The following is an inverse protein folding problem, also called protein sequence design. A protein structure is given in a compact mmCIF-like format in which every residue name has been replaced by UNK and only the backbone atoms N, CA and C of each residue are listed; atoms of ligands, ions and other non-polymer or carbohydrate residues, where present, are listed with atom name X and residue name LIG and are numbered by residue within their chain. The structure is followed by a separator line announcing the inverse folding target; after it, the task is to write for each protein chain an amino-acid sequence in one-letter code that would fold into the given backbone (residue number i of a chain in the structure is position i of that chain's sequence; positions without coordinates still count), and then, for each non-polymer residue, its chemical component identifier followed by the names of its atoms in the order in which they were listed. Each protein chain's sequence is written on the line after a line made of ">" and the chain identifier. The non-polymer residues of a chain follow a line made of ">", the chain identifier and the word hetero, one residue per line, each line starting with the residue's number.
data_IF_237077720497
#
_entry.id   IF_237077720497
#
_cell.length_a   1.000
_cell.length_b   1.000
_cell.length_c   1.000
_cell.angle_alpha   90.00
_cell.angle_beta   90.00
_cell.angle_gamma   90.00
#
_symmetry.space_group_name_H-M   'P 1'
#
loop_
_entity.id
_entity.type
_entity.pdbx_description
1 polymer ?
#
# COMPACT_ATOMS: atom_id res chain seq x y z
N UNK A 1 1.58 -27.80 6.74
CA UNK A 1 2.26 -27.37 7.91
C UNK A 1 3.67 -26.61 7.83
N UNK A 2 4.36 -27.00 6.93
CA UNK A 2 6.09 -26.09 6.85
C UNK A 2 6.08 -24.80 6.08
N UNK A 3 4.47 -24.62 4.96
CA UNK A 3 4.54 -23.68 4.29
C UNK A 3 4.18 -22.46 5.35
N UNK A 4 3.71 -22.61 6.31
CA UNK A 4 3.08 -21.92 6.94
C UNK A 4 3.97 -20.85 7.80
N UNK A 5 4.77 -21.32 8.47
CA UNK A 5 6.26 -21.21 9.27
C UNK A 5 7.32 -20.31 8.47
N UNK A 6 7.34 -20.94 7.22
CA UNK A 6 8.63 -20.70 6.44
C UNK A 6 8.15 -19.25 5.54
N UNK A 7 6.92 -18.88 5.58
CA UNK A 7 6.35 -17.52 4.90
C UNK A 7 6.09 -16.60 6.13
N UNK A 8 6.01 -17.13 7.75
CA UNK A 8 5.59 -15.90 8.74
C UNK A 8 7.02 -15.38 9.04
N UNK A 9 8.25 -16.40 8.56
CA UNK A 9 10.05 -15.89 8.80
C UNK A 9 10.17 -14.75 7.44
N UNK A 10 9.47 -14.94 6.26
CA UNK A 10 9.58 -13.81 5.29
C UNK A 10 8.89 -13.09 5.21
N UNK A 11 7.69 -12.58 5.60
CA UNK A 11 6.99 -11.88 6.16
C UNK A 11 7.62 -10.76 6.91
N UNK A 12 7.55 -11.75 8.49
CA UNK A 12 8.88 -10.65 9.28
C UNK A 12 10.29 -10.00 8.84
N UNK A 13 10.46 -10.21 7.81
CA UNK A 13 11.74 -9.80 7.50
C UNK A 13 11.08 -8.47 6.70
N UNK A 14 10.56 -8.39 5.68
CA UNK A 14 10.14 -7.16 4.87
C UNK A 14 9.50 -6.44 5.59
N UNK A 15 8.95 -6.31 6.60
CA UNK A 15 7.69 -5.62 7.69
C UNK A 15 8.77 -5.33 8.59
N UNK A 16 9.98 -5.85 9.35
CA UNK A 16 10.60 -5.29 10.14
C UNK A 16 11.61 -4.42 9.52
N UNK A 17 12.22 -4.80 7.85
CA UNK A 17 12.83 -3.23 7.42
C UNK A 17 12.13 -2.41 6.93
N UNK A 18 10.61 -2.38 6.92
CA UNK A 18 9.70 -1.20 6.74
C UNK A 18 9.78 -0.39 7.85
N UNK A 19 9.30 -1.25 8.89
CA UNK A 19 9.14 -0.18 10.55
C UNK A 19 10.32 0.62 10.94
N UNK A 20 12.04 0.08 9.96
CA UNK A 20 13.20 0.39 10.84
C UNK A 20 13.49 1.70 9.97
N UNK A 21 13.19 1.45 8.40
CA UNK A 21 13.40 2.75 7.27
C UNK A 21 12.50 3.80 7.22
N UNK A 22 11.42 3.79 8.23
CA UNK A 22 10.92 5.26 7.89
C UNK A 22 9.52 5.59 9.12
N UNK A 23 9.94 6.49 9.38
CA UNK A 23 8.73 7.35 10.64
C UNK A 23 7.16 7.16 9.86
N UNK A 24 6.40 6.95 10.10
CA UNK A 24 5.18 7.19 9.80
C UNK A 24 4.79 8.76 10.24
N UNK A 25 3.62 9.32 9.78
CA UNK A 25 3.36 10.62 9.73
C UNK A 25 2.19 10.52 10.73
N UNK A 26 1.76 11.46 10.80
CA UNK A 26 0.48 11.82 12.21
C UNK A 26 -0.97 10.45 12.34
N UNK A 27 -1.51 10.44 10.95
CA UNK A 27 -2.25 10.16 10.21
C UNK A 27 -2.21 8.49 9.58
N UNK A 28 -2.45 7.36 10.28
CA UNK A 28 -2.11 6.39 9.80
C UNK A 28 -4.02 5.51 9.32
N UNK A 29 -4.02 4.60 8.53
CA UNK A 29 -5.37 3.39 8.46
C UNK A 29 -4.80 2.06 8.46
N UNK A 30 -5.83 2.00 8.90
CA UNK A 30 -5.77 -0.10 9.06
C UNK A 30 -7.18 -0.55 8.09
N UNK A 31 -6.82 -1.07 7.23
CA UNK A 31 -7.97 -1.81 6.86
C UNK A 31 -7.36 -3.20 5.83
N UNK A 32 -8.39 -3.42 5.01
CA UNK A 32 -7.95 -4.64 4.08
C UNK A 32 -7.45 -4.96 2.98
N UNK A 33 -6.80 -5.95 2.45
CA UNK A 33 -6.47 -5.82 1.32
C UNK A 33 -6.48 -7.07 0.69
N UNK A 34 -7.04 -7.57 -0.49
CA UNK A 34 -7.24 -8.94 -1.34
C UNK A 34 -6.62 -9.16 -2.23
N UNK A 35 -5.09 -9.79 -2.47
CA UNK A 35 -4.64 -10.23 -3.55
C UNK A 35 -5.24 -11.22 -3.58
N UNK A 36 -5.58 -11.46 -5.23
CA UNK A 36 -6.34 -12.13 -5.91
C UNK A 36 -5.86 -13.95 -6.01
N UNK A 37 -6.55 -14.61 -6.07
CA UNK A 37 -5.58 -15.90 -5.59
C UNK A 37 -7.32 -16.58 -5.60
N UNK A 38 -7.62 -17.70 -7.09
CA UNK A 38 -8.40 -18.67 -7.03
C UNK A 38 -7.43 -20.31 -7.00
N UNK A 39 -6.37 -20.59 -6.48
CA UNK A 39 -6.26 -21.87 -6.26
C UNK A 39 -6.46 -22.52 -4.91
N UNK A 40 -5.94 -23.50 -4.30
CA UNK A 40 -6.70 -24.47 -3.29
C UNK A 40 -5.23 -23.57 -2.14
N UNK A 41 -6.24 -23.31 -1.28
CA UNK A 41 -5.89 -22.89 0.08
C UNK A 41 -6.90 -22.40 0.81
N UNK A 42 -6.36 -23.00 2.72
CA UNK A 42 -7.88 -23.02 2.94
C UNK A 42 -7.41 -21.68 4.01
N UNK A 43 -7.65 -21.01 3.70
CA UNK A 43 -7.55 -19.47 4.02
C UNK A 43 -8.19 -18.58 3.31
N UNK A 44 -8.18 -19.16 1.89
CA UNK A 44 -8.57 -18.00 0.61
C UNK A 44 -10.00 -17.71 0.90
N UNK A 45 -10.39 -16.37 0.84
CA UNK A 45 -11.67 -15.88 1.63
C UNK A 45 -12.33 -14.68 -0.10
N UNK A 46 -13.46 -15.25 0.28
CA UNK A 46 -14.55 -14.65 -0.95
C UNK A 46 -15.32 -13.48 -0.35
N UNK A 47 -14.56 -11.84 -1.09
CA UNK A 47 -15.47 -11.05 -0.70
C UNK A 47 -15.84 -9.95 -2.06
N UNK A 48 -17.68 -10.31 -1.44
CA UNK A 48 -17.92 -9.85 -2.65
C UNK A 48 -17.59 -8.11 -3.10
N UNK A 49 -17.50 -7.62 -2.47
CA UNK A 49 -17.34 -5.74 -2.59
C UNK A 49 -15.79 -5.43 -3.32
N UNK A 50 -14.96 -6.21 -3.47
CA UNK A 50 -13.41 -5.97 -3.70
C UNK A 50 -13.48 -6.43 -5.69
N UNK A 51 -12.72 -5.63 -6.33
CA UNK A 51 -12.51 -6.17 -7.85
C UNK A 51 -12.34 -7.48 -7.83
N UNK A 52 -11.48 -8.16 -7.42
CA UNK A 52 -11.04 -9.35 -7.15
C UNK A 52 -12.03 -10.20 -6.04
N UNK A 53 -12.64 -10.65 -6.50
CA UNK A 53 -13.44 -11.27 -5.42
C UNK A 53 -13.34 -12.52 -4.63
N UNK A 54 -11.88 -13.36 -5.00
CA UNK A 54 -11.02 -14.07 -4.25
C UNK A 54 -9.85 -14.35 -4.32
N UNK A 55 -9.84 -14.73 -2.77
CA UNK A 55 -8.28 -14.00 -2.50
C UNK A 55 -7.74 -14.29 -1.58
N UNK A 56 -6.71 -13.83 -0.79
CA UNK A 56 -5.94 -13.89 0.71
C UNK A 56 -6.46 -12.75 1.13
N UNK A 57 -7.10 -12.45 2.20
CA UNK A 57 -7.27 -11.59 3.16
C UNK A 57 -5.99 -10.63 3.59
N UNK A 58 -5.59 -9.91 3.70
CA UNK A 58 -4.41 -9.63 4.41
C UNK A 58 -4.62 -8.01 5.03
N UNK A 59 -4.24 -8.04 6.17
CA UNK A 59 -4.56 -6.49 7.41
C UNK A 59 -3.65 -5.57 6.68
N UNK A 60 -3.77 -4.34 6.68
CA UNK A 60 -2.73 -3.14 5.83
C UNK A 60 -2.65 -1.89 7.31
N UNK A 61 -1.48 -1.94 7.64
CA UNK A 61 -1.11 -0.25 7.87
C UNK A 61 -0.54 0.53 7.41
N UNK A 62 -1.08 1.88 7.23
CA UNK A 62 -0.46 2.36 6.53
C UNK A 62 -0.50 3.94 6.45
N UNK A 63 0.75 4.49 5.98
CA UNK A 63 0.67 6.26 6.02
C UNK A 63 -0.41 6.99 5.41
N UNK A 64 -1.54 7.73 5.96
CA UNK A 64 -2.28 8.36 5.44
C UNK A 64 -2.36 8.92 3.78
N UNK A 65 -1.23 9.94 4.07
CA UNK A 65 -0.38 10.79 3.44
C UNK A 65 0.29 10.93 2.56
N UNK A 66 1.17 9.52 2.75
CA UNK A 66 2.55 9.29 2.15
C UNK A 66 2.38 7.69 1.58
N UNK A 67 1.25 7.53 1.84
CA UNK A 67 1.13 6.21 1.51
C UNK A 67 2.00 4.57 1.56
N UNK A 68 2.53 5.18 2.84
CA UNK A 68 3.64 4.23 3.35
C UNK A 68 3.19 2.66 3.79
N UNK A 69 2.86 1.84 3.44
CA UNK A 69 2.37 0.41 4.39
C UNK A 69 3.71 0.10 5.16
N UNK A 70 3.25 0.48 6.17
CA UNK A 70 4.22 -0.07 7.43
C UNK A 70 4.39 -1.34 8.19
N UNK A 71 3.24 -2.39 7.82
CA UNK A 71 2.96 -4.10 8.79
C UNK A 71 1.72 -4.28 7.67
N UNK A 72 1.90 -5.47 7.51
CA UNK A 72 1.02 -6.34 6.87
C UNK A 72 0.77 -7.69 7.37
N UNK A 73 -0.33 -7.89 7.69
CA UNK A 73 -1.06 -9.73 8.61
C UNK A 73 -1.76 -10.28 7.52
N UNK A 74 -1.78 -11.34 7.45
CA UNK A 74 -2.67 -12.15 6.91
C UNK A 74 -3.99 -12.68 7.66
N UNK A 75 -4.89 -12.88 7.06
CA UNK A 75 -5.86 -13.35 7.83
C UNK A 75 -6.36 -14.84 7.48
N UNK A 76 -5.63 -15.94 8.52
CA UNK A 76 -5.59 -17.08 8.11
C UNK A 76 -7.09 -17.76 8.80
N UNK A 77 -7.55 -17.22 9.09
CA UNK A 77 -8.89 -17.77 9.72
C UNK A 77 -8.58 -18.78 11.26
N UNK A 78 -9.58 -20.02 10.97
CA UNK A 78 -8.96 -20.42 12.05
C UNK A 78 -7.38 -21.31 11.66
N UNK A 79 -6.75 -21.47 12.54
CA UNK A 79 -5.83 -21.76 12.96
C UNK A 79 -5.66 -22.93 13.59
N UNK A 80 -4.52 -24.40 14.05
CA UNK A 80 -4.26 -25.01 14.47
C UNK A 80 -3.82 -24.39 16.02
N UNK A 81 -4.11 -25.32 16.86
CA UNK A 81 -3.00 -25.05 18.50
C UNK A 81 -1.61 -24.93 18.27
N UNK A 82 -0.93 -24.08 18.54
CA UNK A 82 0.70 -23.52 18.59
C UNK A 82 0.61 -22.15 18.70
N UNK A 83 2.14 -21.65 18.75
CA UNK A 83 2.37 -20.58 18.76
C UNK A 83 2.14 -19.48 17.93
N UNK A 84 1.92 -20.15 16.45
CA UNK A 84 1.11 -19.05 15.20
C UNK A 84 -0.54 -18.94 15.88
N UNK A 85 -1.31 -19.41 16.78
CA UNK A 85 -2.29 -18.96 16.84
C UNK A 85 -2.72 -17.78 17.25
N UNK A 86 -3.26 -17.19 16.47
CA UNK A 86 -3.15 -15.53 16.82
C UNK A 86 -5.13 -15.08 16.45
N UNK A 87 -5.68 -14.85 17.30
CA UNK A 87 -7.28 -14.16 17.22
C UNK A 87 -7.34 -13.01 16.07
N UNK A 88 -8.27 -13.38 15.06
CA UNK A 88 -8.56 -12.87 14.13
C UNK A 88 -9.79 -11.92 14.31
N UNK A 89 -10.07 -11.93 15.66
CA UNK A 89 -11.06 -10.59 16.46
C UNK A 89 -10.34 -8.84 15.96
N UNK A 90 -11.64 -8.30 15.37
CA UNK A 90 -11.07 -6.83 14.71
C UNK A 90 -10.27 -6.20 15.56
N UNK A 91 -10.56 -5.99 17.13
CA UNK A 91 -9.77 -5.53 18.26
C UNK A 91 -8.83 -6.11 18.62
N UNK A 92 -8.16 -7.08 18.32
CA UNK A 92 -6.81 -8.03 18.66
C UNK A 92 -5.80 -7.77 17.10
N UNK A 93 -6.50 -7.78 16.12
CA UNK A 93 -6.13 -7.07 14.98
C UNK A 93 -5.55 -5.86 14.67
N UNK A 94 -6.42 -5.17 15.53
CA UNK A 94 -5.78 -3.75 15.59
C UNK A 94 -4.74 -3.39 16.48
N UNK A 95 -4.93 -3.73 17.36
CA UNK A 95 -3.42 -3.90 18.44
C UNK A 95 -2.33 -4.34 18.25
N UNK A 96 -2.62 -5.46 17.09
CA UNK A 96 -1.39 -6.36 17.32
C UNK A 96 -0.11 -5.27 15.71
N UNK A 97 -1.28 -4.43 15.17
CA UNK A 97 -0.77 -4.72 14.03
C UNK A 97 -0.12 -3.03 13.93
N UNK A 98 -0.99 -2.17 14.96
CA UNK A 98 -0.39 -0.91 15.13
C UNK A 98 0.26 -0.82 16.55
N UNK A 99 1.05 -2.48 16.89
CA UNK A 99 2.12 -2.23 18.15
C UNK A 99 3.19 -1.84 18.05
N UNK A 100 3.86 -1.54 17.19
CA UNK A 100 4.82 -0.44 16.79
C UNK A 100 4.70 1.07 16.95
N UNK A 101 3.54 1.59 17.24
CA UNK A 101 2.72 2.92 17.05
C UNK A 101 2.98 3.17 18.43
N UNK A 102 2.81 2.26 19.47
CA UNK A 102 2.04 2.74 20.99
C UNK A 102 3.04 3.95 21.45
N UNK A 103 2.05 4.23 21.87
CA UNK A 103 2.33 5.53 22.47
C UNK A 103 2.89 6.67 21.95
N UNK A 104 2.58 6.87 20.82
CA UNK A 104 3.25 8.43 20.02
C UNK A 104 2.12 8.73 19.49
N UNK A 105 0.98 9.19 20.21
CA UNK A 105 0.00 9.95 19.91
C UNK A 105 -0.59 10.38 18.15
N UNK A 106 -0.05 9.11 17.33
CA UNK A 106 -0.77 9.00 15.81
C UNK A 106 -2.30 8.73 15.93
N UNK A 107 -2.83 9.02 15.26
CA UNK A 107 -4.12 8.83 14.76
C UNK A 107 -4.36 7.49 13.94
N UNK A 108 -5.48 6.47 13.98
CA UNK A 108 -5.73 5.63 13.73
C UNK A 108 -7.23 5.82 13.00
N UNK A 109 -7.08 5.69 11.48
CA UNK A 109 -8.22 5.69 10.67
C UNK A 109 -8.92 4.14 10.40
N UNK A 110 -10.08 4.07 10.49
CA UNK A 110 -10.46 2.63 10.01
C UNK A 110 -12.20 2.55 9.92
N UNK A 111 -12.42 1.82 9.35
CA UNK A 111 -13.20 0.97 9.03
C UNK A 111 -14.80 0.61 9.78
N UNK A 112 -15.34 0.23 9.55
CA UNK A 112 -16.90 -0.35 10.45
C UNK A 112 -16.39 -1.88 11.42
N UNK A 113 -15.60 -2.97 10.39
CA UNK A 113 -15.26 -4.06 10.58
C UNK A 113 -14.28 -3.83 12.09
N UNK A 114 -13.50 -2.72 12.10
CA UNK A 114 -12.40 -2.74 12.72
C UNK A 114 -12.46 -2.51 14.01
N UNK A 115 -13.90 -1.62 14.13
CA UNK A 115 -14.27 -0.84 15.36
C UNK A 115 -15.51 -0.58 16.29
N UNK A 116 -15.11 -0.69 17.37
CA UNK A 116 -16.13 -1.00 18.78
C UNK A 116 -15.57 0.55 19.51
N UNK A 117 -16.79 1.35 20.50
CA UNK A 117 -16.62 2.03 21.46
C UNK A 117 -15.59 1.78 22.85
N UNK A 118 -15.33 0.38 22.87
CA UNK A 118 -14.41 -0.12 23.98
C UNK A 118 -12.86 0.01 23.81
N UNK A 119 -12.76 -0.21 22.28
CA UNK A 119 -11.10 -0.50 21.30
C UNK A 119 -10.82 0.90 21.73
N UNK A 120 -11.93 2.21 20.95
CA UNK A 120 -11.14 3.73 21.46
C UNK A 120 -10.75 3.60 22.35
N UNK A 121 -11.30 3.30 23.31
CA UNK A 121 -10.95 3.62 25.04
C UNK A 121 -9.99 3.15 25.09
N UNK A 122 -9.69 2.00 24.62
CA UNK A 122 -8.59 1.04 24.85
C UNK A 122 -7.46 1.62 24.31
N UNK A 123 -7.45 2.46 23.25
CA UNK A 123 -6.09 2.58 22.32
C UNK A 123 -5.73 3.99 23.05
N UNK A 124 -6.88 5.12 23.32
CA UNK A 124 -6.74 6.19 24.04
C UNK A 124 -5.93 5.91 25.45
N UNK A 125 -6.03 4.97 26.41
CA UNK A 125 -5.13 4.62 27.46
C UNK A 125 -3.64 4.35 27.18
N UNK A 126 -3.68 3.97 25.41
CA UNK A 126 -2.07 3.53 25.66
C UNK A 126 -2.18 4.79 24.48
N UNK A 127 -2.05 5.79 24.37
CA UNK A 127 -1.26 7.34 23.78
C UNK A 127 -1.66 6.88 22.46
N UNK A 128 -3.14 6.38 21.88
CA UNK A 128 -3.83 6.22 20.22
C UNK A 128 -4.86 7.66 20.60
N UNK A 129 -4.86 8.04 19.37
CA UNK A 129 -6.00 8.85 18.91
C UNK A 129 -7.21 7.51 17.70
N UNK A 130 -8.06 7.58 17.43
CA UNK A 130 -8.79 6.69 16.83
C UNK A 130 -9.67 7.55 16.15
N UNK A 131 -9.88 7.35 15.16
CA UNK A 131 -11.14 7.93 14.16
C UNK A 131 -11.65 6.47 13.19
N UNK A 132 -12.89 6.23 13.25
CA UNK A 132 -13.42 5.04 12.63
C UNK A 132 -15.10 5.21 12.22
N UNK A 133 -15.53 4.55 11.51
CA UNK A 133 -17.14 4.57 11.50
C UNK A 133 -17.23 3.07 12.50
N UNK A 134 -18.79 3.60 12.75
CA UNK A 134 -19.77 2.34 13.30
C UNK A 134 -20.84 2.10 12.46
N UNK A 135 -20.93 0.76 12.65
CA UNK A 135 -22.00 0.05 11.74
C UNK A 135 -23.09 0.19 12.34
N UNK A 136 -23.10 0.07 13.67
CA UNK A 136 -24.47 0.53 14.86
C UNK A 136 -24.54 0.82 15.85
N UNK A 137 -25.13 1.64 16.55
CA UNK A 137 -25.36 2.00 17.86
C UNK A 137 -25.77 1.30 18.69
N UNK A 138 -25.42 1.15 19.78
CA UNK A 138 -25.94 0.61 21.11
C UNK A 138 -27.53 0.89 21.51
N UNK A 139 -28.35 1.17 21.87
CA UNK A 139 -29.34 1.24 22.07
C UNK A 139 -29.18 2.89 23.19
N UNK A 140 -28.46 2.59 24.20
CA UNK A 140 -28.26 4.24 25.42
C UNK A 140 -27.69 4.87 24.74
N UNK A 141 -27.05 4.89 23.01
CA UNK A 141 -26.69 6.28 22.63
C UNK A 141 -27.91 6.44 20.84
N UNK A 142 -29.30 6.23 21.06
CA UNK A 142 -30.11 5.52 19.73
C UNK A 142 -30.56 7.58 19.83
N UNK A 143 -30.50 8.31 20.67
CA UNK A 143 -30.93 9.76 20.97
C UNK A 143 -29.78 10.78 19.96
N UNK A 144 -28.56 10.41 19.38
CA UNK A 144 -27.86 10.96 18.90
C UNK A 144 -27.97 10.55 17.20
N UNK A 145 -28.99 10.11 16.84
CA UNK A 145 -29.20 9.38 15.69
C UNK A 145 -30.33 11.05 14.59
N UNK A 146 -29.21 11.48 13.96
CA UNK A 146 -30.31 11.86 12.90
C UNK A 146 -31.04 12.07 12.52
N UNK A 147 -32.09 12.96 12.10
CA UNK A 147 -33.10 12.53 11.27
C UNK A 147 -33.38 13.27 9.45
N UNK A 148 -33.02 14.32 9.70
CA UNK A 148 -32.80 14.71 7.89
C UNK A 148 -31.60 15.08 7.51
N UNK A 149 -31.88 15.10 6.46
CA UNK A 149 -31.04 15.32 5.05
C UNK A 149 -29.58 16.51 5.70
N UNK A 150 -28.39 16.18 5.58
CA UNK A 150 -27.46 17.12 5.62
C UNK A 150 -27.54 18.06 7.00
N UNK A 151 -28.39 17.19 8.18
CA UNK A 151 -27.85 17.50 9.32
C UNK A 151 -26.70 16.45 10.03
N UNK A 152 -26.51 17.16 11.16
CA UNK A 152 -26.16 15.97 12.20
C UNK A 152 -26.14 16.14 13.54
N UNK A 153 -25.68 15.29 14.32
CA UNK A 153 -25.82 15.52 15.92
C UNK A 153 -24.68 14.58 16.66
N UNK A 154 -23.93 15.39 17.38
CA UNK A 154 -23.13 15.41 18.35
C UNK A 154 -23.33 15.20 19.54
N UNK A 155 -22.47 13.76 20.17
CA UNK A 155 -22.04 13.63 21.68
C UNK A 155 -20.80 13.41 22.20
N UNK A 156 -20.87 14.16 22.90
CA UNK A 156 -19.18 14.60 23.87
C UNK A 156 -19.50 13.39 24.75
N UNK A 157 -18.23 12.37 25.02
CA UNK A 157 -17.91 11.65 26.61
C UNK A 157 -16.45 11.38 26.47
N UNK A 158 -16.18 11.66 27.66
CA UNK A 158 -15.00 11.08 27.96
C UNK A 158 -13.63 11.97 27.08
N UNK A 159 -14.37 13.09 26.45
CA UNK A 159 -13.28 13.07 25.08
C UNK A 159 -13.60 12.33 23.92
N UNK A 160 -14.19 12.02 23.63
CA UNK A 160 -14.40 11.21 22.30
C UNK A 160 -16.05 12.24 22.41
N UNK A 161 -15.39 11.96 20.74
CA UNK A 161 -17.03 12.46 19.91
C UNK A 161 -17.73 11.51 18.99
N UNK A 162 -18.91 11.21 19.34
CA UNK A 162 -19.97 10.32 18.24
C UNK A 162 -20.62 11.24 17.57
N UNK A 163 -20.43 11.11 16.19
CA UNK A 163 -21.24 11.95 15.05
C UNK A 163 -21.94 11.23 14.56
N UNK A 164 -23.05 11.34 14.45
CA UNK A 164 -24.25 11.01 13.01
C UNK A 164 -24.67 11.84 12.01
N UNK A 165 -24.44 11.81 11.03
CA UNK A 165 -24.96 12.41 9.74
C UNK A 165 -25.34 11.88 8.70
N UNK A 166 -25.98 12.78 8.17
CA UNK A 166 -27.21 12.00 7.24
C UNK A 166 -26.75 12.59 5.87
N UNK A 167 -26.01 12.05 4.99
CA UNK A 167 -24.96 12.87 3.92
C UNK A 167 -26.31 12.47 2.55
N UNK A 168 -27.37 11.31 2.68
CA UNK A 168 -29.20 11.61 1.84
C UNK A 168 -29.45 11.14 2.60
N UNK A 169 -30.84 10.99 2.33
CA UNK A 169 -32.15 10.37 2.77
C UNK A 169 -32.17 8.71 3.30
N UNK A 170 -32.35 8.29 4.17
CA UNK A 170 -32.29 7.07 4.49
C UNK A 170 -30.72 6.37 4.83
N UNK A 171 -29.47 7.17 4.29
CA UNK A 171 -28.52 7.00 4.95
C UNK A 171 -27.75 7.30 5.85
N UNK A 172 -27.49 7.20 6.65
CA UNK A 172 -26.76 8.03 8.35
C UNK A 172 -25.38 6.89 8.31
N UNK A 173 -24.83 7.98 8.66
CA UNK A 173 -22.82 8.03 8.85
C UNK A 173 -22.78 8.02 10.25
N UNK A 174 -22.17 7.36 10.65
CA UNK A 174 -22.33 7.35 12.63
C UNK A 174 -20.66 7.05 12.11
N UNK A 175 -19.88 8.17 12.91
CA UNK A 175 -18.27 7.94 13.13
C UNK A 175 -18.27 8.37 14.81
N UNK A 176 -17.15 7.50 14.85
CA UNK A 176 -16.50 8.03 16.73
C UNK A 176 -14.97 8.52 16.12
N UNK A 177 -14.80 9.73 16.61
CA UNK A 177 -13.39 10.11 16.71
C UNK A 177 -12.78 10.62 18.71
N UNK A 178 -11.65 9.60 18.99
CA UNK A 178 -10.90 10.46 20.35
C UNK A 178 -9.93 11.66 19.71
N UNK A 179 -9.91 12.35 18.45
CA UNK A 179 -9.12 13.33 18.46
C UNK A 179 -9.94 14.46 18.04
N UNK A 180 -11.03 14.76 17.91
CA UNK A 180 -11.97 15.77 18.13
C UNK A 180 -12.73 15.85 19.23
N UNK A 181 -12.80 17.56 19.50
CA UNK A 181 -13.67 17.74 20.53
C UNK A 181 -14.76 18.82 20.19
N UNK A 182 -15.17 19.08 19.10
CA UNK A 182 -15.96 20.34 18.66
C UNK A 182 -16.97 19.88 17.70
N UNK A 183 -17.75 20.35 17.77
CA UNK A 183 -18.82 20.10 16.89
C UNK A 183 -19.03 20.91 14.88
N UNK A 184 -17.85 21.28 14.78
CA UNK A 184 -17.40 22.33 13.93
C UNK A 184 -18.19 21.58 12.77
N UNK A 185 -18.55 22.33 11.57
CA UNK A 185 -18.62 21.94 10.62
C UNK A 185 -17.72 22.87 9.43
N UNK A 186 -17.50 21.89 8.47
CA UNK A 186 -16.52 22.33 7.18
C UNK A 186 -17.39 23.41 6.48
N UNK A 187 -16.84 24.29 6.49
CA UNK A 187 -17.23 25.18 5.54
C UNK A 187 -17.75 24.87 4.25
N UNK A 188 -16.41 24.47 3.89
CA UNK A 188 -15.77 23.83 1.98
C UNK A 188 -17.11 23.29 1.50
N UNK A 189 -18.04 22.76 2.54
CA UNK A 189 -18.95 21.70 2.33
C UNK A 189 -20.06 22.45 1.94
N UNK A 190 -20.26 23.72 2.11
CA UNK A 190 -21.36 24.30 1.43
C UNK A 190 -23.08 23.53 2.20
N UNK A 191 -23.34 23.68 1.40
CA UNK A 191 -24.82 23.23 1.11
C UNK A 191 -25.13 21.70 1.99
N UNK A 192 -23.61 20.71 1.95
CA UNK A 192 -23.66 19.58 2.96
C UNK A 192 -23.69 19.36 3.94
N UNK A 193 -23.38 20.98 4.90
CA UNK A 193 -23.16 21.03 5.95
C UNK A 193 -22.09 19.77 6.48
N UNK A 194 -21.55 19.11 5.62
CA UNK A 194 -20.67 18.37 6.47
C UNK A 194 -19.63 18.54 7.59
N UNK A 195 -20.10 17.68 8.80
CA UNK A 195 -18.90 17.78 10.37
C UNK A 195 -17.45 17.87 9.58
N UNK A 196 -16.89 18.51 10.57
CA UNK A 196 -14.76 18.11 10.19
C UNK A 196 -14.00 17.13 10.50
N UNK A 197 -15.34 16.17 11.23
CA UNK A 197 -15.33 14.74 11.39
C UNK A 197 -15.20 13.83 10.29
N UNK A 198 -16.42 14.29 9.88
CA UNK A 198 -16.67 13.42 8.87
C UNK A 198 -15.50 13.90 7.34
N UNK A 199 -15.31 14.90 6.88
CA UNK A 199 -14.51 15.46 5.87
C UNK A 199 -13.15 14.82 6.59
N UNK A 200 -12.43 14.56 7.54
CA UNK A 200 -11.06 14.54 8.06
C UNK A 200 -11.02 12.88 7.92
N UNK A 201 -12.11 12.14 8.33
CA UNK A 201 -12.18 10.78 8.12
C UNK A 201 -12.15 10.34 6.61
N UNK A 202 -12.71 10.96 5.67
CA UNK A 202 -12.74 11.15 3.92
C UNK A 202 -11.78 10.76 3.75
N UNK A 203 -10.68 12.17 4.08
CA UNK A 203 -9.41 12.23 3.56
C UNK A 203 -8.30 10.97 3.95
N UNK A 204 -8.60 10.54 5.46
CA UNK A 204 -7.64 9.81 6.02
C UNK A 204 -7.98 8.24 5.61
N UNK A 205 -9.54 7.83 5.62
CA UNK A 205 -10.06 6.27 5.59
C UNK A 205 -9.25 5.80 4.08
N UNK A 206 -8.91 6.40 3.32
CA UNK A 206 -8.41 5.82 2.03
C UNK A 206 -7.03 5.32 1.35
N UNK A 207 -6.15 5.55 2.84
CA UNK A 207 -5.09 5.10 2.91
C UNK A 207 -4.20 3.48 1.96
N UNK A 208 -4.94 2.42 2.41
CA UNK A 208 -4.71 0.68 1.90
C UNK A 208 -5.49 0.89 0.36
N UNK A 209 -7.00 1.21 0.76
CA UNK A 209 -7.29 1.46 -1.04
C UNK A 209 -6.99 2.17 -2.09
N UNK A 210 -5.46 3.16 -1.77
CA UNK A 210 -4.86 3.61 -2.59
C UNK A 210 -3.83 3.17 -2.77
N UNK A 211 -3.34 2.44 -1.91
CA UNK A 211 -2.17 1.25 -2.01
C UNK A 211 -2.28 -0.04 -2.76
N UNK A 212 -3.18 -0.32 -2.57
CA UNK A 212 -4.55 -1.26 -3.61
C UNK A 212 -4.18 -1.32 -5.01
N UNK A 213 -4.51 0.44 -5.18
CA UNK A 213 -4.88 1.09 -6.51
C UNK A 213 -3.67 1.64 -7.24
N UNK A 214 -3.03 1.31 -6.42
CA UNK A 214 -1.18 1.37 -7.03
C UNK A 214 -0.45 -0.05 -7.25
N UNK A 215 -0.67 -0.37 -6.20
CA UNK A 215 -0.17 -2.19 -6.75
C UNK A 215 -1.12 -2.64 -8.12
N UNK A 216 -2.53 -2.59 -8.11
CA UNK A 216 -2.60 -2.99 -9.68
C UNK A 216 -2.34 -2.06 -10.98
N UNK A 217 -2.39 -0.60 -10.82
CA UNK A 217 -1.97 -0.20 -12.01
C UNK A 217 0.03 -0.58 -12.23
N UNK A 218 0.49 -1.28 -11.56
CA UNK A 218 1.91 -1.95 -12.10
C UNK A 218 2.46 -2.91 -11.66
N UNK A 219 1.28 -3.58 -11.34
CA UNK A 219 1.73 -4.95 -10.33
C UNK A 219 2.73 -5.91 -11.81
N UNK A 220 3.44 -6.71 -10.35
CA UNK A 220 4.39 -7.88 -10.90
C UNK A 220 3.55 -9.56 -10.58
N UNK A 221 2.30 -9.51 -10.33
CA UNK A 221 1.88 -10.56 -9.95
C UNK A 221 1.24 -11.24 -11.17
N UNK A 222 1.90 -12.19 -11.26
CA UNK A 222 1.91 -13.57 -12.16
C UNK A 222 0.58 -14.57 -11.84
N UNK A 223 -0.26 -15.22 -12.98
CA UNK A 223 -0.89 -16.09 -12.17
C UNK A 223 0.05 -17.61 -11.77
N UNK A 224 -0.29 -17.91 -10.56
CA UNK A 224 0.55 -19.10 -9.50
C UNK A 224 -0.98 -19.89 -9.13
N UNK A 225 -0.37 -21.42 -9.12
CA UNK A 225 -0.85 -22.26 -8.08
C UNK A 225 -0.71 -22.21 -6.60
N UNK A 226 0.43 -21.55 -6.11
CA UNK A 226 1.32 -21.11 -4.91
C UNK A 226 0.66 -19.97 -4.26
N UNK A 227 0.02 -19.87 -3.71
CA UNK A 227 -0.60 -18.67 -2.63
C UNK A 227 0.84 -18.19 -2.27
N UNK A 228 1.83 -18.92 -1.79
CA UNK A 228 3.19 -18.05 -1.09
C UNK A 228 3.02 -17.08 -2.18
N UNK A 229 3.39 -17.49 -3.75
CA UNK A 229 3.79 -16.65 -4.48
C UNK A 229 2.78 -15.36 -5.03
N UNK A 230 1.38 -15.41 -4.36
CA UNK A 230 0.59 -14.24 -4.44
C UNK A 230 1.18 -13.10 -3.42
N UNK A 231 1.22 -13.69 -2.32
CA UNK A 231 1.64 -12.28 -1.20
C UNK A 231 3.37 -12.59 -1.83
N UNK A 232 4.54 -13.30 -2.17
CA UNK A 232 5.65 -12.59 -2.29
C UNK A 232 5.32 -10.96 -3.58
N UNK A 233 4.51 -11.18 -4.42
CA UNK A 233 4.09 -10.55 -5.16
C UNK A 233 3.70 -9.24 -4.91
N UNK A 234 2.55 -9.44 -4.14
CA UNK A 234 2.14 -8.71 -2.53
C UNK A 234 2.69 -7.75 -2.59
N UNK A 235 3.93 -8.27 -1.77
CA UNK A 235 5.09 -7.93 -0.91
C UNK A 235 6.15 -7.16 -1.69
N UNK A 236 6.53 -7.66 -2.90
CA UNK A 236 7.20 -6.77 -4.01
C UNK A 236 6.48 -5.02 -4.33
N UNK A 237 5.10 -5.74 -4.67
CA UNK A 237 4.61 -4.27 -4.92
C UNK A 237 4.56 -3.35 -3.93
N UNK A 238 4.09 -3.74 -2.87
CA UNK A 238 4.19 -2.62 -1.49
C UNK A 238 5.85 -2.10 -1.73
N UNK A 239 6.59 -3.25 -1.93
CA UNK A 239 8.08 -2.72 -1.29
C UNK A 239 8.72 -1.96 -2.62
N UNK A 240 7.82 -1.69 -3.48
CA UNK A 240 8.00 -0.57 -5.00
C UNK A 240 7.12 0.70 -4.53
N UNK A 241 6.64 0.72 -3.93
CA UNK A 241 5.75 1.64 -3.33
C UNK A 241 6.49 2.30 -2.15
N UNK A 242 6.89 1.87 -1.14
CA UNK A 242 8.10 1.77 0.15
C UNK A 242 8.66 2.70 -0.29
N UNK A 243 9.91 2.03 -1.37
CA UNK A 243 10.98 2.69 -1.66
C UNK A 243 10.87 3.83 -2.79
N UNK A 244 9.70 3.93 -3.80
CA UNK A 244 9.44 5.38 -3.88
C UNK A 244 8.90 6.32 -2.83
N UNK A 245 8.24 6.19 -1.45
CA UNK A 245 8.18 6.65 -1.08
C UNK A 245 9.57 7.42 -0.08
N UNK A 246 10.22 6.26 0.34
CA UNK A 246 11.61 7.19 1.13
C UNK A 246 12.43 7.74 0.21
N UNK A 247 12.30 7.21 -1.24
CA UNK A 247 12.98 8.09 -2.37
C UNK A 247 12.77 9.46 -2.59
N UNK A 248 11.22 9.84 -2.38
CA UNK A 248 10.49 11.33 -2.75
C UNK A 248 11.31 11.86 -1.03
N UNK A 249 10.86 11.14 0.40
CA UNK A 249 11.25 11.62 1.22
C UNK A 249 12.40 12.31 1.73
N UNK A 250 13.65 11.61 1.26
CA UNK A 250 14.64 11.67 1.37
C UNK A 250 14.94 13.14 -0.04
N UNK A 251 14.31 13.43 -0.83
CA UNK A 251 14.75 14.64 -1.54
C UNK A 251 15.26 14.42 -3.02
N UNK A 252 15.03 13.03 -3.14
CA UNK A 252 15.42 12.40 -4.49
C UNK A 252 13.89 13.31 -5.61
N UNK A 253 14.85 13.83 -7.51
CA UNK A 253 13.93 14.01 -8.22
C UNK A 253 12.58 13.47 -8.11
N UNK A 254 11.55 13.44 -7.90
CA UNK A 254 10.04 12.84 -7.78
C UNK A 254 9.95 12.42 -8.98
N UNK A 255 10.34 10.94 -9.28
CA UNK A 255 10.24 10.60 -10.84
C UNK A 255 8.93 9.61 -10.64
N UNK A 256 8.36 10.37 -11.49
CA UNK A 256 7.14 9.01 -12.29
C UNK A 256 6.88 8.23 -12.04
N UNK A 257 6.08 7.02 -11.41
CA UNK A 257 6.24 5.83 -10.50
C UNK A 257 6.76 4.80 -12.00
N UNK A 258 6.42 5.30 -13.20
CA UNK A 258 6.76 4.06 -14.28
C UNK A 258 8.50 4.43 -14.43
N UNK A 259 8.81 5.27 -14.64
CA UNK A 259 10.26 5.42 -14.61
C UNK A 259 11.28 5.38 -13.47
N UNK A 260 10.79 5.66 -11.96
CA UNK A 260 11.10 5.43 -11.28
C UNK A 260 11.09 3.46 -11.34
N UNK A 261 10.04 2.91 -11.08
CA UNK A 261 10.15 1.59 -11.68
C UNK A 261 11.16 1.01 -12.36
N UNK A 262 11.09 1.36 -13.74
CA UNK A 262 12.23 0.87 -14.58
C UNK A 262 13.69 1.64 -14.03
N UNK A 263 13.86 2.45 -13.90
CA UNK A 263 15.39 2.53 -13.10
C UNK A 263 15.58 1.62 -11.86
N UNK A 264 14.80 1.46 -10.97
CA UNK A 264 14.73 0.17 -9.80
C UNK A 264 15.06 -1.02 -10.66
N UNK A 265 14.23 -1.35 -11.69
CA UNK A 265 14.62 -2.41 -12.19
C UNK A 265 15.67 -2.70 -13.13
N UNK A 266 16.14 -1.79 -13.62
CA UNK A 266 17.53 -1.67 -14.61
C UNK A 266 18.66 -1.99 -13.02
N UNK A 267 18.36 -0.73 -12.14
CA UNK A 267 19.46 -0.76 -11.22
C UNK A 267 19.97 -2.03 -10.25
N UNK A 268 18.57 -2.90 -10.19
CA UNK A 268 18.45 -4.48 -9.75
C UNK A 268 19.08 -5.53 -10.81
N UNK A 269 19.02 -5.43 -11.79
CA UNK A 269 19.52 -6.47 -12.56
C UNK A 269 20.75 -6.18 -13.05
N UNK A 270 21.26 -4.99 -13.11
CA UNK A 270 22.48 -4.36 -13.71
C UNK A 270 24.13 -5.46 -13.69
N UNK A 271 24.12 -6.12 -12.57
CA UNK A 271 25.33 -6.81 -11.97
C UNK A 271 25.00 -7.70 -12.59
N UNK A 272 24.11 -8.37 -12.57
CA UNK A 272 23.74 -10.02 -13.38
C UNK A 272 23.93 -9.94 -14.85
N UNK A 273 23.25 -8.75 -15.40
CA UNK A 273 23.67 -7.97 -16.69
C UNK A 273 25.49 -7.98 -17.04
N UNK A 274 25.92 -7.69 -16.20
CA UNK A 274 27.21 -7.48 -16.51
C UNK A 274 27.99 -8.82 -16.03
N UNK A 275 27.35 -9.45 -15.73
CA UNK A 275 28.09 -10.95 -15.15
C UNK A 275 28.29 -11.68 -16.73
N UNK A 276 26.63 -11.88 -16.84
CA UNK A 276 26.49 -12.36 -18.38
C UNK A 276 27.06 -11.67 -19.39
N UNK A 277 27.53 -10.68 -19.32
CA UNK A 277 27.90 -9.71 -20.52
C UNK A 277 29.54 -10.55 -20.43
N UNK A 278 30.12 -11.32 -19.91
CA UNK A 278 31.19 -11.84 -19.52
C UNK A 278 31.76 -13.09 -20.01
N UNK A 279 30.82 -13.44 -20.07
CA UNK A 279 30.87 -15.23 -20.77
C UNK A 279 29.69 -15.17 -21.98
N UNK A 280 29.41 -14.86 -23.25
CA UNK A 280 28.69 -14.74 -23.98
C UNK A 280 28.70 -16.15 -24.75
N UNK A 281 29.86 -17.11 -24.42
CA UNK A 281 29.63 -18.33 -25.54
C UNK A 281 28.71 -19.14 -25.84
N UNK A 282 28.03 -19.23 -27.04
CA UNK A 282 26.78 -19.98 -26.98
C UNK A 282 25.47 -19.16 -26.84
N UNK A 283 25.47 -17.43 -26.49
CA UNK A 283 24.36 -16.61 -26.29
C UNK A 283 24.45 -16.03 -27.94
N UNK A 284 22.54 -16.34 -28.21
CA UNK A 284 22.38 -15.67 -29.82
C UNK A 284 22.73 -13.96 -29.73
N UNK A 285 23.79 -14.10 -30.91
CA UNK A 285 23.75 -12.58 -31.25
C UNK A 285 23.48 -11.50 -31.19
N UNK A 286 21.80 -11.27 -30.77
CA UNK A 286 20.76 -10.64 -30.89
C UNK A 286 20.56 -10.19 -29.30
N UNK A 287 21.04 -11.09 -28.39
CA UNK A 287 20.83 -11.35 -27.08
C UNK A 287 22.46 -10.29 -26.43
N UNK A 288 23.09 -10.74 -27.19
CA UNK A 288 24.43 -10.12 -27.13
C UNK A 288 24.41 -8.76 -27.34
N UNK A 289 23.49 -8.07 -28.57
CA UNK A 289 23.49 -6.31 -28.72
C UNK A 289 22.68 -6.24 -27.50
N UNK A 290 21.52 -6.97 -27.15
CA UNK A 290 20.93 -6.06 -26.06
C UNK A 290 21.64 -5.83 -24.90
N UNK A 291 22.12 -6.71 -24.49
CA UNK A 291 22.90 -6.72 -23.43
C UNK A 291 23.95 -5.76 -23.26
N UNK A 292 25.01 -5.36 -24.47
CA UNK A 292 25.60 -3.95 -24.78
C UNK A 292 24.72 -2.87 -24.80
N UNK A 293 23.31 -3.11 -24.35
CA UNK A 293 22.36 -1.78 -25.14
C UNK A 293 22.42 -1.17 -23.36
N UNK A 294 22.16 -2.13 -22.24
CA UNK A 294 21.34 -2.11 -21.05
C UNK A 294 22.98 -2.29 -19.85
N UNK A 295 23.81 -2.27 -20.46
CA UNK A 295 24.91 -2.16 -19.62
C UNK A 295 25.57 -0.63 -19.71
N UNK A 296 26.25 0.15 -18.65
CA UNK A 296 26.78 1.54 -19.16
C UNK A 296 27.66 1.28 -19.91
N UNK A 297 27.28 1.90 -20.82
CA UNK A 297 28.63 2.25 -22.02
C UNK A 297 29.85 3.42 -21.28
N UNK A 298 30.95 2.94 -21.15
CA UNK A 298 31.96 3.56 -20.99
C UNK A 298 32.21 4.74 -22.15
N UNK A 299 32.24 6.22 -21.66
CA UNK A 299 32.52 7.23 -22.65
C UNK A 299 33.39 6.61 -23.33
N UNK A 300 33.35 6.62 -24.55
CA UNK A 300 34.90 6.65 -25.35
C UNK A 300 35.95 7.63 -24.87
N UNK A 301 37.10 7.20 -24.70
CA UNK A 301 38.19 8.58 -24.43
C UNK A 301 37.93 8.91 -25.64
N UNK A 302 38.30 10.15 -25.85
CA UNK A 302 38.25 10.99 -27.31
C UNK A 302 39.46 11.10 -27.81
N UNK A 303 39.35 9.58 -28.72
CA UNK A 303 40.42 9.35 -29.49
C UNK A 303 40.02 10.11 -31.17
N UNK A 304 40.87 11.46 -30.67
CA UNK A 304 40.66 12.06 -31.96
C UNK A 304 41.78 11.28 -33.45
N UNK A 305 41.43 10.41 -33.85
CA UNK A 305 41.37 9.22 -35.28
C UNK A 305 40.70 9.78 -36.06
N UNK A 306 40.29 11.00 -36.93
CA UNK A 306 39.57 11.14 -38.18
C UNK A 306 40.21 10.26 -39.09
N UNK A 307 39.02 9.31 -39.33
CA UNK A 307 40.09 7.92 -40.37
C UNK A 307 39.97 8.86 -41.70
N UNK A 308 41.34 8.54 -42.57
CA UNK A 308 41.49 9.04 -43.85
C UNK A 308 40.14 9.32 -44.65
N UNK A 309 39.61 10.35 -44.95
CA UNK A 309 38.17 10.33 -46.19
C UNK A 309 38.59 9.78 -47.45
N UNK A 310 37.62 9.25 -47.31
CA UNK A 310 37.36 7.91 -48.83
C UNK A 310 37.69 9.35 -49.84
N UNK A 311 38.63 9.10 -50.92
CA UNK A 311 38.39 10.21 -52.11
C UNK A 311 37.90 9.88 -53.25
N UNK A 312 37.19 8.59 -53.14
CA UNK A 312 36.11 8.73 -54.68
C UNK A 312 34.83 8.16 -53.41
N UNK A 313 33.59 8.70 -54.56
CA UNK A 313 32.32 8.47 -54.63
C UNK A 313 31.44 7.29 -54.30
N UNK A 314 31.13 6.60 -53.25
CA UNK A 314 30.53 5.21 -53.75
C UNK A 314 29.47 4.68 -54.37
N UNK A 315 29.33 5.77 -55.38
CA UNK A 315 27.73 5.46 -56.20
C UNK A 315 28.50 5.90 -57.56
N UNK A 316 29.55 6.35 -58.02
CA UNK A 316 29.84 6.83 -59.27
C UNK A 316 30.33 5.11 -59.91
N UNK A 317 29.29 4.94 -60.77
CA UNK A 317 29.44 3.21 -61.55
C UNK A 317 30.87 3.70 -62.58
N UNK A 318 31.65 2.84 -62.76
CA UNK A 318 32.97 3.24 -63.95
C UNK A 318 31.51 2.74 -65.45
N UNK A 319 30.87 3.49 -66.14
CA UNK A 319 30.85 3.67 -67.27
C UNK A 319 31.63 3.66 -67.98
N UNK A 320 32.73 2.51 -68.32
CA UNK A 320 33.38 2.53 -69.70
C UNK A 320 33.81 1.80 -70.29
N UNK A 321 33.81 0.59 -71.23
CA UNK A 321 33.90 0.42 -72.36
C UNK A 321 34.33 -1.29 -72.42
N UNK A 322 33.68 -1.75 -73.91
CA UNK A 322 33.63 -3.31 -73.97
C UNK A 322 32.82 -3.74 -74.85
#
# INVERSE_FOLDING_TARGET
>A
MIDFAQFVKCSIVLFKTAKKNYLLGENVTIDEMLPGFRGRCAFRQYIPSKPNKYGIKVFALVDAKMIYTCNMEICTGKQPEGPFLVSNKPREVVKRIAEPLFETGRNITTDNWFTDIDLVNDLKKRGFLMLAQLKKIKDRYQTILSISQHSSLFRFNNGNTLVSYIPKKGKNVILVSSLHETNAIDQNTREQQKPEVITFYNTTKGGVDTTDQMCATFSVSWNTRCWLMVIFFACLNVAGINSQVISIANKLEPLKRRIFLKTLSHQLTIGQLAQRSLNTRGMPTHLQFRLKRFLPQEKPENITTIPPKRRKCAWLKQDLEG
#
